data_IF_657382288968
#
_entry.id   IF_657382288968
#
_cell.length_a   1.000
_cell.length_b   1.000
_cell.length_c   1.000
_cell.angle_alpha   90.00
_cell.angle_beta   90.00
_cell.angle_gamma   90.00
#
_symmetry.space_group_name_H-M   'P 1'
#
loop_
_entity.id
_entity.type
_entity.pdbx_description
1 polymer ?
#
# COMPACT_ATOMS: atom_id res chain seq x y z
N UNK A 1 -20.45 43.82 6.56
CA UNK A 1 -20.92 43.54 7.93
C UNK A 1 -21.81 42.00 7.63
N UNK A 2 -21.80 40.97 8.26
CA UNK A 2 -23.03 39.76 7.36
C UNK A 2 -23.29 39.33 9.05
N UNK A 3 -23.99 39.21 9.74
CA UNK A 3 -24.64 38.81 10.44
C UNK A 3 -25.46 37.95 10.27
N UNK A 4 -25.42 36.10 10.85
CA UNK A 4 -26.04 35.10 10.23
C UNK A 4 -26.47 34.33 11.39
N UNK A 5 -27.79 33.32 11.96
CA UNK A 5 -27.81 32.59 12.57
C UNK A 5 -28.96 31.87 11.90
N UNK A 6 -28.58 30.65 12.60
CA UNK A 6 -29.40 29.66 11.97
C UNK A 6 -30.26 29.46 10.15
N UNK A 7 -29.14 29.86 10.02
CA UNK A 7 -28.95 30.21 8.39
C UNK A 7 -29.60 31.38 7.84
N UNK A 8 -30.11 32.06 8.87
CA UNK A 8 -30.72 33.16 8.40
C UNK A 8 -30.49 35.09 8.63
N UNK A 9 -30.31 35.61 7.84
CA UNK A 9 -29.73 36.88 8.08
C UNK A 9 -30.15 37.86 9.13
N UNK A 10 -29.37 38.26 10.10
CA UNK A 10 -29.64 39.18 11.29
C UNK A 10 -29.35 40.48 10.83
N UNK A 11 -28.71 40.72 9.84
CA UNK A 11 -27.69 42.72 9.64
C UNK A 11 -26.70 42.04 8.24
N UNK A 12 -27.01 42.92 7.42
CA UNK A 12 -26.71 43.09 6.12
C UNK A 12 -25.95 44.68 5.92
N UNK A 13 -24.69 44.90 5.72
CA UNK A 13 -24.75 46.15 5.67
C UNK A 13 -23.19 46.91 6.19
N UNK A 14 -22.82 48.45 6.09
CA UNK A 14 -21.75 48.66 6.38
C UNK A 14 -21.91 48.36 8.21
N UNK A 15 -20.46 48.14 8.33
CA UNK A 15 -19.73 47.92 9.45
C UNK A 15 -19.83 49.28 10.53
N UNK A 16 -20.08 50.33 9.79
CA UNK A 16 -20.49 51.67 11.11
C UNK A 16 -21.82 51.93 11.13
N UNK A 17 -22.72 51.02 10.19
CA UNK A 17 -24.05 51.80 10.80
C UNK A 17 -24.97 50.15 11.84
N UNK A 18 -23.93 49.57 11.83
CA UNK A 18 -24.28 47.97 12.78
C UNK A 18 -25.27 48.80 13.98
N UNK A 19 -23.92 49.48 15.05
CA UNK A 19 -24.51 50.57 16.25
C UNK A 19 -25.91 51.02 16.20
N UNK A 20 -26.25 51.47 15.05
CA UNK A 20 -27.11 52.52 14.70
C UNK A 20 -28.41 51.37 14.24
N UNK A 21 -28.46 50.40 13.65
CA UNK A 21 -29.26 49.52 13.47
C UNK A 21 -29.32 48.68 14.56
N UNK A 22 -28.29 48.33 15.79
CA UNK A 22 -28.98 47.42 17.09
C UNK A 22 -29.51 48.08 17.55
N UNK A 23 -28.89 50.18 17.98
CA UNK A 23 -30.33 50.65 18.76
C UNK A 23 -31.48 51.12 18.19
N UNK A 24 -32.07 50.85 16.43
CA UNK A 24 -33.03 51.10 15.88
C UNK A 24 -33.65 49.88 16.93
N UNK A 25 -33.43 48.50 16.86
CA UNK A 25 -34.18 47.40 17.18
C UNK A 25 -34.12 47.25 18.73
N UNK A 26 -33.66 48.40 19.38
CA UNK A 26 -33.64 48.51 20.94
C UNK A 26 -32.83 47.42 21.53
N UNK A 27 -31.36 47.50 20.85
CA UNK A 27 -30.56 46.49 21.10
C UNK A 27 -29.38 47.32 21.19
N UNK A 28 -28.94 48.36 21.99
CA UNK A 28 -27.76 49.12 22.14
C UNK A 28 -26.71 48.32 22.45
N UNK A 29 -25.74 48.70 21.63
CA UNK A 29 -23.90 48.41 22.17
C UNK A 29 -24.01 48.95 23.69
N UNK A 30 -23.58 47.87 24.70
CA UNK A 30 -23.25 48.59 26.14
C UNK A 30 -21.86 49.31 25.74
N UNK A 31 -21.41 50.76 27.08
CA UNK A 31 -20.16 51.28 26.87
C UNK A 31 -19.42 50.05 27.55
N UNK A 32 -18.25 50.21 26.57
CA UNK A 32 -16.83 49.06 27.31
C UNK A 32 -16.85 47.81 26.81
N UNK A 33 -17.73 47.31 25.96
CA UNK A 33 -18.47 45.75 25.52
C UNK A 33 -17.62 45.95 24.29
N UNK A 34 -17.21 45.07 23.39
CA UNK A 34 -16.84 44.72 22.48
C UNK A 34 -17.63 44.75 21.40
N UNK A 35 -18.15 45.66 20.26
CA UNK A 35 -19.51 45.42 19.60
C UNK A 35 -19.63 43.55 18.37
N UNK A 36 -18.42 43.32 18.16
CA UNK A 36 -18.36 42.02 17.80
C UNK A 36 -18.86 40.70 18.96
N UNK A 37 -18.33 40.96 19.59
CA UNK A 37 -19.14 39.66 20.94
C UNK A 37 -20.21 40.21 21.53
N UNK A 38 -20.69 41.63 21.70
CA UNK A 38 -22.28 41.49 22.04
C UNK A 38 -22.97 40.97 20.84
N UNK A 39 -23.21 41.32 19.81
CA UNK A 39 -23.65 40.64 18.71
C UNK A 39 -23.72 39.30 18.48
N UNK A 40 -22.11 38.67 18.51
CA UNK A 40 -22.40 37.36 18.80
C UNK A 40 -22.81 36.66 19.91
N UNK A 41 -23.20 37.19 21.05
CA UNK A 41 -24.55 36.68 21.88
C UNK A 41 -25.85 37.32 21.98
N UNK A 42 -26.11 38.25 21.24
CA UNK A 42 -27.62 38.78 20.62
C UNK A 42 -27.82 37.68 20.03
N UNK A 43 -27.52 37.34 18.91
CA UNK A 43 -27.53 36.25 18.01
C UNK A 43 -27.43 34.65 18.02
N UNK A 44 -26.89 34.40 18.82
CA UNK A 44 -26.90 33.24 19.10
C UNK A 44 -27.67 32.37 19.91
N UNK A 45 -28.40 31.38 19.57
CA UNK A 45 -29.54 30.77 20.26
C UNK A 45 -29.08 29.92 21.61
N UNK A 46 -27.37 29.38 21.63
CA UNK A 46 -27.09 28.97 23.03
C UNK A 46 -26.71 30.08 24.14
N UNK A 47 -26.77 31.75 23.76
CA UNK A 47 -26.93 32.75 24.67
C UNK A 47 -27.81 33.63 25.18
N UNK A 48 -29.02 33.71 23.89
CA UNK A 48 -29.96 34.19 24.20
C UNK A 48 -31.24 33.09 24.22
N UNK A 49 -32.34 33.53 23.75
CA UNK A 49 -34.18 32.53 24.06
C UNK A 49 -33.81 32.91 22.41
N UNK A 50 -34.49 31.39 22.18
CA UNK A 50 -34.82 31.29 20.91
C UNK A 50 -35.92 32.01 19.97
N UNK A 51 -36.26 32.87 21.01
CA UNK A 51 -37.69 33.05 20.47
C UNK A 51 -36.95 34.75 20.37
N UNK A 52 -36.66 35.32 21.22
CA UNK A 52 -35.83 36.41 21.22
C UNK A 52 -34.89 36.29 19.60
N UNK A 53 -33.60 35.92 19.61
CA UNK A 53 -32.82 35.09 18.27
C UNK A 53 -34.14 35.34 16.82
N UNK A 54 -35.09 34.61 17.05
CA UNK A 54 -35.48 34.42 16.02
C UNK A 54 -36.64 35.71 15.55
N UNK A 55 -36.73 36.59 16.58
CA UNK A 55 -38.07 38.17 16.77
C UNK A 55 -37.08 38.84 15.66
N UNK A 56 -35.41 38.56 16.04
CA UNK A 56 -34.56 39.64 15.92
C UNK A 56 -34.33 39.61 13.80
N UNK A 57 -34.18 38.14 14.07
CA UNK A 57 -34.12 38.16 12.64
C UNK A 57 -35.23 38.15 11.34
N UNK A 58 -36.26 38.34 12.07
CA UNK A 58 -37.99 38.84 11.48
C UNK A 58 -37.56 40.08 10.94
N UNK A 59 -37.07 41.14 12.26
CA UNK A 59 -36.80 42.36 12.01
C UNK A 59 -36.14 43.22 10.99
N UNK A 60 -35.19 42.18 11.17
CA UNK A 60 -34.08 42.44 9.74
C UNK A 60 -34.59 41.39 8.38
N UNK A 61 -35.40 40.70 8.38
CA UNK A 61 -36.05 40.49 7.22
C UNK A 61 -37.31 41.38 6.01
N UNK A 62 -38.27 41.89 7.07
CA UNK A 62 -39.13 42.87 6.95
C UNK A 62 -37.92 44.14 6.38
N UNK A 63 -36.82 44.59 6.93
CA UNK A 63 -35.98 45.63 6.82
C UNK A 63 -35.17 45.60 5.21
N UNK A 64 -34.98 44.01 5.27
CA UNK A 64 -34.14 43.51 3.76
C UNK A 64 -34.40 44.01 2.44
N UNK A 65 -35.47 43.51 2.47
CA UNK A 65 -36.34 43.70 1.40
C UNK A 65 -36.73 45.60 0.51
N UNK A 66 -36.20 46.22 1.30
CA UNK A 66 -35.91 47.95 0.78
C UNK A 66 -34.30 47.64 0.88
N UNK A 67 -33.03 47.23 0.87
CA UNK A 67 -32.21 47.30 1.03
C UNK A 67 -31.45 46.94 -0.50
N UNK A 68 -32.57 45.84 -0.87
CA UNK A 68 -32.23 44.68 -2.20
C UNK A 68 -31.97 45.27 -3.52
N UNK A 69 -30.81 46.45 -3.30
CA UNK A 69 -30.45 46.72 -5.03
C UNK A 69 -30.27 45.62 -5.85
N UNK A 70 -30.58 45.25 -6.97
CA UNK A 70 -30.43 43.95 -7.77
C UNK A 70 -28.60 44.80 -8.34
N UNK A 71 -27.35 44.00 -7.65
CA UNK A 71 -26.45 44.52 -8.15
C UNK A 71 -26.13 43.44 -9.81
N UNK A 72 -26.51 43.89 -10.62
CA UNK A 72 -26.32 43.17 -12.05
C UNK A 72 -24.84 43.69 -12.87
N UNK A 73 -23.80 43.55 -11.43
CA UNK A 73 -22.52 43.68 -12.33
C UNK A 73 -22.09 42.24 -12.78
N UNK A 74 -21.54 42.41 -14.16
CA UNK A 74 -21.44 41.07 -15.20
C UNK A 74 -20.18 40.63 -14.73
N UNK A 75 -20.14 39.71 -13.89
CA UNK A 75 -18.69 39.18 -13.14
C UNK A 75 -18.51 38.12 -14.66
N UNK A 76 -17.16 38.53 -14.93
CA UNK A 76 -16.43 37.83 -16.10
C UNK A 76 -15.53 36.75 -15.21
N UNK A 77 -16.58 35.66 -15.09
CA UNK A 77 -15.70 34.33 -14.37
C UNK A 77 -14.38 34.01 -15.61
N UNK A 78 -13.26 33.99 -14.90
CA UNK A 78 -11.99 33.33 -15.94
C UNK A 78 -12.54 32.13 -16.26
N UNK A 79 -12.92 32.22 -17.53
CA UNK A 79 -13.28 30.80 -17.89
C UNK A 79 -11.90 30.08 -18.67
N UNK A 80 -11.12 29.59 -18.01
CA UNK A 80 -9.90 28.88 -17.86
C UNK A 80 -9.80 27.69 -17.73
N UNK A 81 -10.14 26.83 -17.39
CA UNK A 81 -9.30 25.61 -16.28
C UNK A 81 -8.33 25.41 -17.33
N UNK A 82 -7.10 25.09 -16.71
CA UNK A 82 -5.93 24.64 -17.82
C UNK A 82 -6.27 22.67 -18.29
N UNK A 83 -5.69 22.77 -19.04
CA UNK A 83 -5.58 21.66 -19.78
C UNK A 83 -4.54 20.28 -18.94
N UNK A 84 -5.59 18.95 -18.71
CA UNK A 84 -5.54 18.19 -18.13
C UNK A 84 -4.00 17.93 -18.34
N UNK A 85 -2.97 17.93 -19.59
CA UNK A 85 -1.63 18.08 -19.77
C UNK A 85 -0.60 19.00 -19.36
N UNK A 86 -1.67 19.96 -18.90
CA UNK A 86 -0.37 21.28 -18.21
C UNK A 86 -0.81 20.63 -16.38
N UNK A 87 -1.92 20.60 -16.48
CA UNK A 87 -2.36 19.68 -15.22
C UNK A 87 -0.84 19.08 -14.10
N UNK A 88 -0.78 17.82 -15.17
CA UNK A 88 0.18 16.57 -15.01
C UNK A 88 1.07 17.25 -14.73
N UNK A 89 1.77 18.09 -15.51
CA UNK A 89 3.33 18.24 -15.77
C UNK A 89 3.53 19.49 -14.18
N UNK A 90 2.55 20.33 -13.87
CA UNK A 90 2.46 20.77 -12.64
C UNK A 90 2.32 19.91 -11.32
N UNK A 91 1.69 18.95 -11.24
CA UNK A 91 1.80 18.17 -10.14
C UNK A 91 2.51 16.78 -10.49
N UNK A 92 3.27 16.79 -11.54
CA UNK A 92 4.56 15.70 -11.48
C UNK A 92 5.99 16.58 -11.13
N UNK A 93 6.17 18.06 -11.32
CA UNK A 93 7.10 18.50 -10.86
C UNK A 93 6.75 18.66 -9.44
N UNK A 94 5.82 18.91 -8.50
CA UNK A 94 4.99 19.39 -7.13
C UNK A 94 5.51 17.75 -6.43
N UNK A 95 5.03 16.59 -7.03
CA UNK A 95 5.17 15.38 -6.69
C UNK A 95 6.49 15.11 -6.64
N UNK A 96 7.55 15.32 -7.75
CA UNK A 96 8.95 14.65 -7.57
C UNK A 96 9.72 15.25 -6.69
N UNK A 97 9.39 17.14 -6.57
CA UNK A 97 10.05 17.71 -5.27
C UNK A 97 9.56 17.23 -4.08
N UNK A 98 8.27 17.11 -4.43
CA UNK A 98 8.08 16.72 -2.30
C UNK A 98 8.63 15.39 -2.30
N UNK A 99 8.99 14.15 -3.27
CA UNK A 99 9.52 13.11 -2.97
C UNK A 99 10.52 13.01 -2.79
N UNK A 100 11.50 14.55 -3.02
CA UNK A 100 12.98 14.43 -2.82
C UNK A 100 13.25 15.49 -1.22
N UNK A 101 12.13 16.23 -1.13
CA UNK A 101 11.89 17.29 -0.11
C UNK A 101 11.43 16.87 1.23
N UNK A 102 10.49 16.17 1.45
CA UNK A 102 9.75 15.70 2.27
C UNK A 102 9.43 14.27 2.09
N UNK A 103 10.94 13.15 2.17
CA UNK A 103 10.92 11.60 1.80
C UNK A 103 10.19 11.06 2.82
N UNK A 104 9.16 11.51 4.24
CA UNK A 104 9.47 10.75 4.72
C UNK A 104 8.17 8.95 4.87
N UNK A 105 7.18 9.87 3.40
CA UNK A 105 6.87 8.21 3.11
C UNK A 105 8.07 7.27 2.51
N UNK A 106 9.11 7.31 1.86
CA UNK A 106 9.74 6.54 1.08
C UNK A 106 11.52 6.68 1.79
N UNK A 107 12.15 7.20 2.83
CA UNK A 107 13.30 7.30 3.45
C UNK A 107 12.59 6.38 4.92
N UNK A 108 11.45 6.58 5.38
CA UNK A 108 11.54 5.46 6.66
C UNK A 108 11.38 4.25 5.75
N UNK A 109 10.61 4.11 4.81
CA UNK A 109 10.06 2.78 3.95
C UNK A 109 12.23 2.44 3.25
N UNK A 110 12.94 2.93 3.24
CA UNK A 110 14.24 2.83 2.31
C UNK A 110 15.05 2.13 3.89
N UNK A 111 15.46 2.93 4.57
CA UNK A 111 15.87 2.34 6.40
C UNK A 111 15.31 1.35 6.54
N UNK A 112 14.41 1.37 6.84
CA UNK A 112 13.45 0.10 7.23
C UNK A 112 13.95 -1.25 6.04
N UNK A 113 13.87 -1.31 4.79
CA UNK A 113 14.40 -2.05 3.89
C UNK A 113 15.57 -2.10 3.79
N UNK A 114 16.62 -0.99 3.99
CA UNK A 114 17.98 -1.83 5.03
C UNK A 114 18.20 -2.32 5.45
N UNK A 115 17.69 -2.32 6.18
CA UNK A 115 17.64 -2.82 7.93
C UNK A 115 17.66 -4.33 8.04
N UNK A 116 16.23 -4.58 7.18
CA UNK A 116 15.97 -5.76 6.94
C UNK A 116 16.55 -6.57 6.45
N UNK A 117 16.76 -6.01 4.96
CA UNK A 117 18.29 -6.61 4.18
C UNK A 117 19.70 -6.80 4.41
N UNK A 118 19.80 -6.24 5.87
CA UNK A 118 20.81 -6.75 6.76
C UNK A 118 20.96 -7.62 7.95
N UNK A 119 19.44 -7.50 8.54
CA UNK A 119 19.59 -8.17 9.51
C UNK A 119 19.10 -9.69 9.42
N UNK A 120 18.04 -9.61 8.85
CA UNK A 120 17.96 -11.06 7.83
C UNK A 120 18.76 -12.13 7.57
N UNK A 121 19.59 -11.67 6.55
CA UNK A 121 20.36 -12.38 5.80
C UNK A 121 21.87 -12.86 6.90
N UNK A 122 21.80 -11.57 7.53
CA UNK A 122 22.53 -12.05 9.25
C UNK A 122 22.74 -12.56 9.80
N UNK A 123 21.07 -13.14 10.23
CA UNK A 123 20.69 -14.16 10.81
C UNK A 123 20.63 -15.45 10.56
N UNK A 124 20.31 -15.23 9.16
CA UNK A 124 20.46 -16.65 8.59
C UNK A 124 21.93 -17.30 7.44
N UNK A 125 22.84 -16.67 7.92
CA UNK A 125 24.52 -16.52 7.48
C UNK A 125 24.86 -17.77 7.55
N UNK A 126 24.41 -18.70 7.81
CA UNK A 126 24.60 -20.36 7.81
C UNK A 126 24.20 -20.79 6.55
N UNK A 127 23.14 -20.05 5.83
CA UNK A 127 22.85 -20.83 4.25
C UNK A 127 23.56 -20.34 3.69
N UNK A 128 24.48 -19.64 3.89
CA UNK A 128 25.63 -19.69 2.69
C UNK A 128 26.16 -20.95 2.48
N UNK A 129 26.34 -21.72 3.49
CA UNK A 129 27.05 -22.71 3.07
C UNK A 129 25.61 -23.94 2.48
N UNK A 130 26.54 -24.25 1.36
CA UNK A 130 25.50 -24.89 0.06
C UNK A 130 25.44 -26.48 0.94
N UNK A 131 24.94 -26.80 1.99
CA UNK A 131 25.01 -28.10 2.64
C UNK A 131 23.36 -28.76 2.72
N UNK A 132 23.64 -29.77 2.83
CA UNK A 132 21.69 -30.21 2.80
C UNK A 132 21.07 -29.88 3.92
N UNK A 133 21.60 -29.22 4.96
CA UNK A 133 20.90 -29.29 6.37
C UNK A 133 20.48 -27.70 5.95
N UNK A 134 21.05 -26.78 5.27
CA UNK A 134 20.66 -25.48 5.15
C UNK A 134 19.72 -24.74 4.05
N UNK A 135 19.45 -26.09 3.24
CA UNK A 135 18.52 -25.84 2.22
C UNK A 135 17.08 -25.15 2.43
N UNK A 136 16.74 -25.59 4.07
CA UNK A 136 15.32 -25.23 4.32
C UNK A 136 15.43 -23.23 4.91
N UNK A 137 16.65 -23.16 5.58
CA UNK A 137 17.59 -21.63 5.80
C UNK A 137 16.91 -21.21 4.87
N UNK A 138 17.69 -21.32 3.23
CA UNK A 138 17.38 -20.47 2.35
C UNK A 138 16.08 -20.26 1.95
N UNK A 139 15.05 -21.02 2.17
CA UNK A 139 13.67 -21.25 1.85
C UNK A 139 13.19 -20.10 3.15
N UNK A 140 13.23 -20.52 4.02
CA UNK A 140 12.70 -19.18 4.98
C UNK A 140 12.99 -17.82 4.98
N UNK A 141 14.52 -17.71 5.13
CA UNK A 141 15.43 -16.39 4.41
C UNK A 141 14.35 -15.88 3.19
N UNK A 142 14.02 -16.36 2.18
CA UNK A 142 13.72 -15.55 0.82
C UNK A 142 11.77 -15.74 1.38
N UNK A 143 11.44 -16.26 2.49
CA UNK A 143 10.31 -16.11 2.68
C UNK A 143 9.91 -14.81 3.81
N UNK A 144 10.49 -14.70 4.34
CA UNK A 144 10.83 -13.44 5.28
C UNK A 144 11.45 -12.15 4.62
N UNK A 145 12.16 -12.32 3.49
CA UNK A 145 13.16 -11.19 2.81
C UNK A 145 11.12 -10.60 1.75
N UNK A 146 10.59 -11.65 1.18
CA UNK A 146 9.81 -11.76 0.23
C UNK A 146 8.46 -11.45 1.21
N UNK A 147 8.51 -11.93 1.85
CA UNK A 147 6.84 -11.37 2.60
C UNK A 147 6.52 -10.25 3.57
N UNK A 148 7.84 -10.44 4.28
CA UNK A 148 7.84 -9.41 5.45
C UNK A 148 7.83 -7.84 4.69
N UNK A 149 8.91 -7.71 3.97
CA UNK A 149 9.09 -5.78 3.95
C UNK A 149 8.29 -5.92 2.60
N UNK A 150 7.11 -6.55 2.28
CA UNK A 150 6.00 -5.77 1.65
C UNK A 150 4.84 -5.09 2.59
N UNK A 151 4.98 -5.72 3.54
CA UNK A 151 4.33 -5.31 4.85
C UNK A 151 4.62 -3.69 5.31
N UNK A 152 5.80 -3.24 4.47
CA UNK A 152 6.08 -1.49 4.95
C UNK A 152 5.21 -1.23 4.40
N UNK A 153 4.89 -1.49 3.68
CA UNK A 153 3.36 -0.30 2.87
C UNK A 153 2.43 0.22 4.11
N UNK A 154 2.36 -0.37 5.36
CA UNK A 154 1.28 0.27 6.07
C UNK A 154 1.88 1.12 6.42
N UNK A 155 3.21 1.83 6.55
CA UNK A 155 3.49 3.33 6.53
C UNK A 155 2.62 3.88 5.58
N UNK A 156 2.86 3.60 4.11
CA UNK A 156 2.36 4.28 3.16
C UNK A 156 0.81 4.44 3.08
N UNK A 157 0.44 3.44 3.33
CA UNK A 157 -1.61 3.63 4.07
C UNK A 157 -1.73 5.19 4.81
N UNK A 158 -0.97 5.04 5.66
CA UNK A 158 -1.49 6.44 6.40
C UNK A 158 -0.75 7.57 5.46
N UNK A 159 0.33 7.96 5.26
CA UNK A 159 0.77 9.12 4.22
C UNK A 159 -0.53 9.26 3.55
N UNK A 160 -0.64 8.16 2.27
CA UNK A 160 -2.05 8.32 1.77
C UNK A 160 -3.01 8.56 2.09
N UNK A 161 -4.03 8.48 3.14
CA UNK A 161 -4.53 9.02 3.72
C UNK A 161 -4.53 10.42 4.14
N UNK A 162 -3.40 11.07 4.71
CA UNK A 162 -3.05 12.91 4.73
C UNK A 162 -3.28 13.18 3.73
N UNK A 163 -2.56 12.33 2.24
CA UNK A 163 -2.39 13.40 0.89
C UNK A 163 -3.94 12.84 0.33
N UNK A 164 -4.66 11.88 0.16
CA UNK A 164 -6.46 11.90 -0.02
C UNK A 164 -6.93 13.07 0.88
N UNK A 165 -7.06 13.13 1.78
CA UNK A 165 -7.43 14.70 2.88
C UNK A 165 -7.70 16.13 1.68
N UNK A 166 -5.91 16.24 1.68
CA UNK A 166 -5.65 17.32 0.72
C UNK A 166 -6.22 17.57 -0.42
N UNK A 167 -6.36 16.28 -1.10
CA UNK A 167 -6.52 16.15 -2.76
C UNK A 167 -8.05 16.32 -2.64
N UNK A 168 -8.69 16.18 -2.02
CA UNK A 168 -9.93 16.33 -1.91
C UNK A 168 -10.72 17.34 -2.07
N UNK A 169 -9.86 18.28 -0.78
CA UNK A 169 -9.90 19.64 -0.65
C UNK A 169 -9.61 20.62 -2.07
N UNK A 170 -8.39 20.82 -2.47
CA UNK A 170 -7.86 20.72 -4.02
C UNK A 170 -8.72 20.71 -5.05
N UNK A 171 -9.14 19.21 -5.05
CA UNK A 171 -9.91 19.07 -5.85
C UNK A 171 -11.35 19.91 -6.16
N UNK A 172 -11.58 20.13 -5.23
CA UNK A 172 -13.09 20.35 -4.51
C UNK A 172 -13.43 21.94 -4.82
N UNK A 173 -11.58 22.73 -4.79
CA UNK A 173 -11.49 24.07 -4.93
C UNK A 173 -11.58 24.32 -6.10
N UNK A 174 -11.27 22.95 -7.50
CA UNK A 174 -10.83 23.38 -8.93
C UNK A 174 -10.26 23.48 -9.30
N UNK A 175 -8.94 23.25 -8.25
CA UNK A 175 -7.50 23.76 -8.80
C UNK A 175 -6.71 22.74 -10.01
N UNK A 176 -7.59 21.23 -10.08
CA UNK A 176 -6.86 20.81 -10.72
C UNK A 176 -7.87 19.42 -10.82
N UNK A 177 -7.99 18.40 -12.04
CA UNK A 177 -8.69 17.25 -11.79
C UNK A 177 -7.85 16.18 -11.22
N UNK A 178 -9.03 15.21 -10.81
CA UNK A 178 -8.49 14.05 -9.59
C UNK A 178 -7.89 13.12 -11.01
N UNK A 179 -7.74 13.01 -12.30
CA UNK A 179 -7.37 12.32 -13.47
C UNK A 179 -5.99 12.58 -13.66
N UNK A 180 -5.77 14.36 -13.15
CA UNK A 180 -4.20 14.24 -13.53
C UNK A 180 -3.57 14.31 -11.90
N UNK A 181 -4.31 14.45 -10.88
CA UNK A 181 -3.82 13.85 -9.57
C UNK A 181 -3.00 12.24 -9.91
N UNK A 182 -4.13 11.61 -10.32
CA UNK A 182 -4.21 9.84 -10.43
C UNK A 182 -2.58 9.09 -10.93
N UNK A 183 -2.64 9.80 -12.40
CA UNK A 183 -1.49 9.94 -13.64
C UNK A 183 -0.54 10.45 -13.06
N UNK A 184 -0.38 11.63 -11.69
CA UNK A 184 0.55 11.90 -11.86
C UNK A 184 1.65 11.23 -10.42
N UNK A 185 0.85 10.76 -9.29
CA UNK A 185 1.22 10.15 -8.48
C UNK A 185 1.67 8.76 -8.78
N UNK A 186 1.01 7.89 -9.79
CA UNK A 186 1.48 6.70 -10.43
C UNK A 186 2.76 6.60 -11.12
N UNK A 187 3.08 7.77 -11.80
CA UNK A 187 4.23 7.74 -12.12
C UNK A 187 5.57 8.28 -11.26
N UNK A 188 5.24 8.78 -10.33
CA UNK A 188 6.05 9.06 -9.24
C UNK A 188 6.61 7.67 -8.62
N UNK A 189 4.95 6.78 -8.07
CA UNK A 189 5.48 5.84 -7.22
C UNK A 189 6.40 4.56 -8.07
N UNK A 190 6.06 4.68 -9.37
CA UNK A 190 6.68 3.36 -9.89
C UNK A 190 8.11 3.23 -9.74
N UNK A 191 9.47 4.69 -10.52
CA UNK A 191 10.56 4.34 -10.01
C UNK A 191 11.00 4.00 -8.61
N UNK A 192 10.19 4.87 -7.61
CA UNK A 192 10.43 4.38 -6.53
C UNK A 192 10.33 3.24 -6.11
N UNK A 193 9.37 2.00 -6.14
CA UNK A 193 9.26 0.94 -6.07
C UNK A 193 10.87 -0.06 -6.60
N UNK A 194 11.35 0.44 -7.12
CA UNK A 194 12.51 -0.07 -7.84
C UNK A 194 13.47 0.55 -6.54
N UNK A 195 13.71 1.35 -6.67
CA UNK A 195 14.66 2.07 -5.32
C UNK A 195 14.67 1.23 -4.46
N UNK A 196 13.25 1.43 -3.46
CA UNK A 196 13.01 -0.32 -2.52
C UNK A 196 12.98 -1.31 -2.38
N UNK A 197 13.03 -1.71 -3.55
CA UNK A 197 13.58 -3.48 -3.83
C UNK A 197 15.19 -3.23 -3.80
N UNK A 198 15.82 -2.27 -4.49
CA UNK A 198 17.33 -2.13 -4.88
C UNK A 198 17.97 -2.21 -3.12
N UNK A 199 17.08 -1.47 -2.08
CA UNK A 199 17.26 -1.36 -0.64
C UNK A 199 17.41 -2.38 -0.15
N UNK A 200 16.60 -3.32 -0.31
CA UNK A 200 16.09 -4.86 0.68
C UNK A 200 17.03 -5.83 -0.21
N UNK A 201 17.27 -6.04 -1.74
CA UNK A 201 18.03 -6.66 -2.64
C UNK A 201 19.30 -7.13 -2.53
N UNK A 202 19.74 -5.47 -2.34
CA UNK A 202 21.37 -5.41 -2.92
C UNK A 202 22.70 -5.97 -1.22
N UNK A 203 22.04 -5.83 -0.43
CA UNK A 203 22.51 -5.97 0.61
C UNK A 203 22.13 -7.46 1.45
N UNK A 204 20.61 -8.33 1.08
CA UNK A 204 20.33 -9.76 0.47
C UNK A 204 21.53 -10.47 -0.23
N UNK A 205 21.50 -10.13 -1.47
CA UNK A 205 22.11 -10.66 -2.33
C UNK A 205 23.87 -10.71 -1.62
N UNK A 206 24.09 -9.58 -1.08
CA UNK A 206 26.01 -9.36 -0.79
C UNK A 206 26.12 -10.10 0.41
N UNK A 207 24.93 -10.18 1.41
CA UNK A 207 25.33 -11.00 2.89
C UNK A 207 24.87 -12.42 2.56
N UNK A 208 23.92 -12.78 2.41
CA UNK A 208 23.32 -13.81 1.52
C UNK A 208 24.01 -14.65 0.88
N UNK A 209 25.24 -14.09 0.06
CA UNK A 209 26.11 -14.93 -0.78
C UNK A 209 25.41 -15.63 -2.06
N UNK A 210 24.48 -14.92 -2.55
CA UNK A 210 23.27 -15.23 -3.80
C UNK A 210 24.16 -15.59 -4.92
N UNK A 211 23.72 -16.17 -5.98
CA UNK A 211 24.45 -15.66 -7.33
C UNK A 211 23.71 -14.71 -8.47
N UNK A 212 24.20 -13.68 -8.49
CA UNK A 212 23.75 -12.21 -8.77
C UNK A 212 23.44 -12.36 -10.45
N UNK A 213 23.61 -13.28 -10.96
CA UNK A 213 23.02 -13.14 -12.48
C UNK A 213 21.36 -12.80 -12.66
N UNK A 214 20.44 -13.54 -11.63
CA UNK A 214 19.04 -13.15 -11.60
C UNK A 214 18.75 -11.81 -10.86
N UNK A 215 19.77 -10.89 -10.23
CA UNK A 215 19.49 -9.76 -9.71
C UNK A 215 18.37 -8.74 -9.95
N UNK A 216 18.53 -8.51 -11.70
CA UNK A 216 17.57 -7.98 -12.27
C UNK A 216 16.16 -8.48 -12.60
N UNK A 217 15.98 -9.65 -12.55
CA UNK A 217 14.67 -10.34 -12.67
C UNK A 217 13.76 -10.38 -10.94
N UNK A 218 14.84 -10.67 -10.42
CA UNK A 218 14.41 -10.20 -8.51
C UNK A 218 13.90 -9.21 -8.36
N UNK A 219 14.70 -7.56 -8.66
CA UNK A 219 14.43 -6.33 -8.78
C UNK A 219 13.21 -6.26 -8.95
N UNK A 220 12.78 -7.14 -10.50
CA UNK A 220 11.49 -6.35 -10.92
C UNK A 220 10.51 -7.11 -10.40
N UNK A 221 10.52 -8.68 -10.23
CA UNK A 221 9.30 -8.96 -9.31
C UNK A 221 8.98 -8.19 -8.44
N UNK A 222 9.83 -8.34 -7.75
CA UNK A 222 10.09 -7.22 -6.19
C UNK A 222 9.34 -6.63 -6.18
N UNK A 223 9.78 -5.05 -7.45
CA UNK A 223 9.09 -4.08 -7.45
C UNK A 223 7.69 -3.99 -7.92
N UNK A 224 7.34 -5.31 -8.52
CA UNK A 224 6.25 -5.56 -8.83
C UNK A 224 5.09 -5.71 -7.82
N UNK A 225 5.89 -6.82 -6.77
CA UNK A 225 5.33 -7.07 -5.50
C UNK A 225 4.85 -5.84 -4.64
N UNK A 226 5.79 -5.26 -4.48
CA UNK A 226 5.52 -4.09 -3.64
C UNK A 226 4.86 -2.84 -4.18
N UNK A 227 4.74 -2.49 -5.34
CA UNK A 227 3.43 -1.79 -6.50
C UNK A 227 2.34 -2.75 -6.21
N UNK A 228 2.03 -3.81 -6.22
CA UNK A 228 1.13 -4.70 -5.86
C UNK A 228 0.03 -4.19 -4.49
N UNK A 229 1.22 -4.47 -3.62
CA UNK A 229 0.52 -4.11 -2.00
C UNK A 229 0.51 -2.48 -1.85
N UNK A 230 1.22 -1.61 -2.39
CA UNK A 230 1.24 -0.21 -2.04
C UNK A 230 -0.37 -0.13 -2.93
N UNK A 231 -0.35 -0.51 -4.31
CA UNK A 231 -2.00 0.14 -4.72
C UNK A 231 -3.09 -0.76 -3.74
N UNK A 232 -3.10 -1.89 -2.85
CA UNK A 232 -3.68 -2.43 -1.73
C UNK A 232 -3.91 -1.38 -0.81
N UNK A 233 -2.48 -0.53 -0.20
CA UNK A 233 -2.82 0.25 0.56
C UNK A 233 -3.63 1.57 0.20
N UNK A 234 -3.22 2.10 -0.94
CA UNK A 234 -4.03 3.47 -1.56
C UNK A 234 -5.44 3.29 -1.61
N UNK A 235 -6.33 1.97 -1.79
CA UNK A 235 -7.17 1.58 -1.79
C UNK A 235 -7.92 1.71 -0.19
N UNK A 236 -7.21 1.22 0.73
CA UNK A 236 -7.26 1.25 2.18
C UNK A 236 -6.90 2.74 2.63
N UNK A 237 -6.32 3.41 2.63
CA UNK A 237 -6.25 4.53 2.95
C UNK A 237 -7.26 5.48 2.67
N UNK A 238 -8.45 5.09 1.34
CA UNK A 238 -9.67 5.39 1.81
C UNK A 238 -10.48 5.43 2.44
N UNK A 239 -10.34 5.43 4.19
CA UNK A 239 -11.31 4.98 5.04
C UNK A 239 -11.63 5.94 5.80
N UNK A 240 -12.79 6.03 6.31
CA UNK A 240 -13.31 7.30 7.13
C UNK A 240 -12.25 7.44 8.49
N UNK A 241 -11.40 6.76 8.54
CA UNK A 241 -10.38 6.97 10.13
C UNK A 241 -8.91 5.95 9.88
N UNK A 242 -7.89 7.01 9.88
CA UNK A 242 -6.94 6.37 9.18
C UNK A 242 -6.52 4.91 10.13
N UNK A 243 -6.86 4.99 11.06
CA UNK A 243 -6.46 3.83 12.18
C UNK A 243 -7.27 2.44 11.10
N UNK A 244 -8.80 2.75 10.75
CA UNK A 244 -9.39 1.39 10.05
C UNK A 244 -8.07 1.42 8.55
N UNK A 245 -8.20 2.07 8.17
CA UNK A 245 -7.77 2.02 7.07
C UNK A 245 -6.20 0.81 6.69
N UNK A 246 -5.40 1.43 7.94
CA UNK A 246 -4.01 0.76 8.55
C UNK A 246 -4.24 -0.68 8.68
N UNK A 247 -5.25 -1.23 9.68
CA UNK A 247 -6.21 -2.37 10.00
C UNK A 247 -6.44 -2.86 9.12
N UNK A 248 -6.95 -2.47 7.84
CA UNK A 248 -7.52 -3.20 6.89
C UNK A 248 -6.43 -4.05 5.97
N UNK A 249 -5.81 -2.84 5.64
CA UNK A 249 -4.41 -2.94 4.89
C UNK A 249 -3.51 -4.27 5.54
N UNK A 250 -3.41 -4.13 7.02
CA UNK A 250 -2.57 -5.04 7.51
C UNK A 250 -3.06 -6.19 7.52
N UNK A 251 -4.41 -6.67 7.93
CA UNK A 251 -5.23 -7.90 7.45
C UNK A 251 -5.15 -8.32 6.19
N UNK A 252 -5.07 -7.69 5.55
CA UNK A 252 -5.02 -8.48 3.65
C UNK A 252 -3.41 -9.20 3.62
N UNK A 253 -2.46 -7.99 4.06
CA UNK A 253 -1.13 -8.38 4.11
C UNK A 253 -1.06 -9.49 5.26
N UNK A 254 -1.32 -9.29 6.17
CA UNK A 254 -1.47 -11.05 6.95
C UNK A 254 -2.09 -12.06 6.29
N UNK A 255 -3.02 -11.83 5.82
CA UNK A 255 -4.14 -12.99 4.85
C UNK A 255 -2.73 -13.49 3.99
N UNK A 256 -2.37 -12.25 3.08
CA UNK A 256 -1.23 -12.71 1.89
C UNK A 256 -0.45 -13.07 2.49
N UNK A 257 0.35 -13.20 3.73
CA UNK A 257 1.61 -13.84 4.17
C UNK A 257 1.00 -15.11 4.70
N UNK A 258 -0.30 -15.95 4.84
CA UNK A 258 -0.29 -17.04 5.64
C UNK A 258 -0.80 -17.69 3.91
N UNK A 259 -1.36 -16.99 3.26
CA UNK A 259 -1.56 -17.87 1.75
C UNK A 259 -0.98 -17.38 0.71
N UNK A 260 0.43 -17.54 0.81
CA UNK A 260 1.62 -17.73 0.31
C UNK A 260 2.36 -18.85 -0.55
N UNK A 261 1.42 -19.99 0.14
CA UNK A 261 2.06 -21.48 -0.69
C UNK A 261 3.57 -21.97 0.01
N UNK A 262 3.86 -21.10 1.16
CA UNK A 262 5.09 -21.76 2.12
C UNK A 262 4.77 -21.99 3.59
N UNK A 263 3.79 -21.56 3.64
CA UNK A 263 3.38 -21.60 5.39
C UNK A 263 2.58 -22.37 5.03
N UNK A 264 1.18 -22.64 4.62
CA UNK A 264 0.48 -24.15 4.48
C UNK A 264 0.28 -24.43 2.99
N UNK A 265 0.26 -25.72 2.91
CA UNK A 265 -0.23 -25.75 1.55
C UNK A 265 -1.91 -25.82 0.90
N UNK A 266 -2.03 -25.21 0.16
CA UNK A 266 -3.56 -25.07 -0.16
C UNK A 266 -4.68 -26.20 -0.56
N UNK A 267 -4.11 -27.38 -0.44
CA UNK A 267 -4.22 -28.24 -0.76
C UNK A 267 -5.04 -28.94 1.05
N UNK A 268 -4.54 -28.43 2.07
CA UNK A 268 -4.69 -28.25 2.99
C UNK A 268 -5.40 -27.53 3.83
N UNK A 269 -6.03 -26.35 2.97
CA UNK A 269 -7.09 -25.46 3.30
C UNK A 269 -8.26 -25.68 2.88
N UNK A 270 -9.24 -25.30 3.93
CA UNK A 270 -10.85 -25.23 3.34
C UNK A 270 -11.24 -24.74 2.13
N UNK A 271 -12.25 -25.09 1.95
CA UNK A 271 -13.48 -24.25 0.66
C UNK A 271 -14.18 -23.32 1.32
N UNK A 272 -14.15 -21.77 1.55
CA UNK A 272 -14.10 -21.39 0.46
C UNK A 272 -12.63 -20.49 0.52
N UNK A 273 -11.79 -20.47 1.68
CA UNK A 273 -10.35 -19.59 1.95
C UNK A 273 -9.46 -19.97 1.21
N UNK A 274 -9.37 -21.41 0.44
CA UNK A 274 -8.48 -21.35 -0.28
C UNK A 274 -8.59 -20.63 -1.72
N UNK A 275 -9.33 -19.92 -1.80
CA UNK A 275 -9.45 -19.29 -3.04
C UNK A 275 -8.18 -17.53 -2.61
N UNK A 276 -7.76 -17.45 -1.46
CA UNK A 276 -6.78 -16.49 -1.19
C UNK A 276 -5.55 -16.66 -1.91
N UNK A 277 -5.18 -18.09 -1.92
CA UNK A 277 -4.26 -18.43 -2.46
C UNK A 277 -4.00 -17.99 -4.48
N UNK A 278 -4.97 -17.35 -5.12
CA UNK A 278 -5.06 -16.99 -6.23
C UNK A 278 -5.36 -15.57 -6.36
N UNK A 279 -5.50 -14.84 -4.97
CA UNK A 279 -6.13 -13.35 -5.47
C UNK A 279 -5.02 -12.32 -4.44
N UNK A 280 -4.21 -13.59 -3.72
CA UNK A 280 -3.43 -12.46 -2.95
C UNK A 280 -2.08 -12.45 -3.80
N UNK A 281 -1.29 -11.39 -3.71
CA UNK A 281 -0.41 -10.94 -4.30
C UNK A 281 1.31 -12.16 -3.97
N UNK A 282 1.52 -11.82 -2.42
CA UNK A 282 2.54 -12.89 -2.20
C UNK A 282 2.71 -13.87 -1.98
N UNK A 283 1.81 -15.00 -2.56
CA UNK A 283 1.97 -16.50 -3.40
C UNK A 283 2.89 -15.89 -4.65
N UNK A 284 2.74 -15.02 -5.64
CA UNK A 284 3.01 -15.19 -6.68
C UNK A 284 4.55 -14.19 -7.29
N UNK A 285 5.06 -13.44 -6.11
CA UNK A 285 5.96 -13.26 -5.40
C UNK A 285 6.92 -14.27 -4.89
N UNK A 286 6.56 -15.09 -4.14
CA UNK A 286 7.44 -16.06 -3.76
C UNK A 286 7.49 -16.97 -4.76
N UNK A 287 6.62 -17.74 -5.37
CA UNK A 287 6.70 -18.42 -6.79
C UNK A 287 7.94 -17.76 -7.62
N UNK A 288 7.74 -16.95 -8.17
CA UNK A 288 8.55 -15.69 -9.12
C UNK A 288 10.47 -16.09 -8.69
N UNK A 289 10.26 -15.63 -7.56
CA UNK A 289 11.38 -14.78 -6.56
C UNK A 289 12.68 -16.53 -6.19
N UNK A 290 11.42 -17.87 -6.06
CA UNK A 290 12.09 -19.03 -5.77
C UNK A 290 12.50 -19.45 -6.70
N UNK A 291 12.03 -19.06 -8.31
CA UNK A 291 12.13 -20.04 -9.67
C UNK A 291 13.60 -19.06 -9.78
N UNK A 292 13.40 -17.76 -10.02
CA UNK A 292 14.51 -17.26 -10.49
C UNK A 292 16.14 -17.73 -9.69
N UNK A 293 16.19 -18.20 -7.70
CA UNK A 293 17.13 -18.20 -6.97
C UNK A 293 17.31 -19.80 -7.50
N UNK A 294 16.17 -20.68 -7.36
CA UNK A 294 16.84 -22.11 -7.81
C UNK A 294 17.26 -22.31 -9.01
N UNK A 295 16.76 -21.97 -10.00
CA UNK A 295 17.19 -22.04 -11.64
C UNK A 295 18.47 -21.81 -11.43
N UNK A 296 19.45 -21.04 -11.26
CA UNK A 296 20.78 -20.53 -11.11
C UNK A 296 21.53 -20.68 -9.99
N UNK A 297 20.56 -21.57 -9.08
CA UNK A 297 21.42 -22.34 -7.76
C UNK A 297 22.94 -22.73 -8.02
N UNK A 298 24.42 -22.73 -7.66
CA UNK A 298 25.15 -24.04 -7.81
C UNK A 298 25.09 -25.09 -6.95
N UNK A 299 25.18 -26.26 -7.09
CA UNK A 299 25.09 -27.28 -6.67
C UNK A 299 25.27 -27.46 -4.81
N UNK A 300 24.53 -28.06 -4.21
CA UNK A 300 24.40 -28.25 -3.08
C UNK A 300 25.06 -29.42 -2.52
N UNK A 301 26.62 -29.59 -1.88
CA UNK A 301 26.85 -30.58 -1.38
C UNK A 301 26.34 -31.68 -0.31
N UNK A 302 26.69 -33.01 -0.17
CA UNK A 302 26.54 -33.83 0.51
C UNK A 302 25.24 -34.82 -0.15
N UNK A 303 25.29 -34.79 -1.64
CA UNK A 303 24.34 -36.10 -2.12
C UNK A 303 25.47 -37.22 -2.64
N UNK A 304 25.25 -38.05 -2.90
CA UNK A 304 25.75 -39.30 -3.98
C UNK A 304 24.29 -39.31 -4.60
N UNK A 305 24.55 -39.65 -6.16
CA UNK A 305 23.67 -40.50 -7.05
C UNK A 305 23.40 -41.94 -6.75
N UNK A 306 22.47 -42.48 -7.00
CA UNK A 306 22.42 -43.66 -6.51
C UNK A 306 20.86 -44.15 -8.10
N UNK A 307 20.86 -45.42 -8.16
CA UNK A 307 19.81 -45.98 -9.28
C UNK A 307 18.79 -46.31 -8.34
N UNK A 308 17.55 -45.98 -8.21
CA UNK A 308 16.62 -45.85 -7.13
C UNK A 308 16.19 -47.80 -7.51
N UNK A 309 15.69 -48.70 -7.15
CA UNK A 309 15.36 -49.96 -7.00
C UNK A 309 13.99 -50.28 -7.73
N UNK A 310 13.62 -50.38 -8.95
CA UNK A 310 12.58 -50.11 -9.62
C UNK A 310 11.90 -51.65 -9.39
N UNK A 311 11.95 -52.34 -8.67
CA UNK A 311 11.48 -54.14 -8.32
C UNK A 311 10.63 -53.83 -7.34
N UNK A 312 9.48 -53.69 -7.27
CA UNK A 312 8.18 -53.48 -5.85
C UNK A 312 8.81 -54.99 -5.17
N UNK A 313 9.08 -55.11 -3.65
CA UNK A 313 9.08 -56.28 -3.29
C UNK A 313 10.10 -56.93 -2.82
N UNK A 314 11.51 -56.80 -3.26
CA UNK A 314 12.32 -57.49 -3.77
C UNK A 314 13.89 -57.15 -3.30
N UNK A 315 13.79 -56.62 -2.08
CA UNK A 315 15.50 -55.65 -1.43
C UNK A 315 16.67 -56.40 -1.60
N UNK A 316 16.41 -57.78 -2.20
CA UNK A 316 17.60 -58.60 -2.14
C UNK A 316 18.34 -58.60 -3.67
N UNK A 317 17.33 -57.77 -4.42
CA UNK A 317 18.07 -58.19 -6.16
C UNK A 317 18.83 -56.73 -6.30
N UNK A 318 18.77 -56.05 -5.14
CA UNK A 318 19.74 -54.57 -5.33
C UNK A 318 20.50 -54.52 -4.17
N UNK A 319 21.66 -55.15 -4.04
CA UNK A 319 22.19 -54.74 -3.03
C UNK A 319 23.02 -53.51 -2.65
N UNK A 320 23.00 -52.82 -1.55
CA UNK A 320 23.26 -51.42 -1.60
C UNK A 320 22.05 -50.40 -1.77
N UNK A 321 21.20 -51.02 -2.27
CA UNK A 321 19.86 -49.84 -2.99
C UNK A 321 19.11 -49.14 -1.57
N UNK A 322 18.97 -50.06 -0.45
CA UNK A 322 18.05 -49.47 1.02
C UNK A 322 17.92 -48.17 0.96
N UNK A 323 18.70 -47.44 0.63
CA UNK A 323 18.81 -45.84 0.95
C UNK A 323 18.60 -44.87 -0.32
N UNK A 324 18.18 -45.22 -1.48
CA UNK A 324 18.26 -44.72 -2.64
C UNK A 324 16.80 -43.90 -2.50
N UNK A 325 16.56 -42.93 -2.58
CA UNK A 325 15.01 -42.40 -3.10
C UNK A 325 14.56 -42.15 -3.87
N UNK A 326 13.48 -42.40 -4.47
CA UNK A 326 12.51 -42.61 -5.86
C UNK A 326 13.33 -41.64 -6.67
N UNK A 327 13.51 -40.43 -6.42
CA UNK A 327 14.58 -39.42 -7.09
C UNK A 327 15.63 -39.87 -7.50
N UNK A 328 16.49 -41.13 -7.19
CA UNK A 328 17.79 -41.45 -7.93
C UNK A 328 18.66 -40.76 -6.79
N UNK A 329 18.86 -40.17 -5.54
CA UNK A 329 19.84 -39.91 -4.75
C UNK A 329 19.33 -40.07 -3.66
N UNK A 330 20.82 -40.07 -2.86
CA UNK A 330 20.60 -40.07 -0.80
C UNK A 330 22.06 -39.58 -0.34
N UNK A 331 21.99 -39.37 0.81
CA UNK A 331 22.47 -38.42 1.37
C UNK A 331 23.37 -39.60 2.25
N UNK A 332 24.82 -39.75 2.81
CA UNK A 332 25.64 -40.57 3.51
C UNK A 332 25.26 -40.20 5.02
N UNK A 333 25.37 -39.20 5.51
CA UNK A 333 25.49 -38.20 6.48
C UNK A 333 24.45 -38.12 7.30
N UNK A 334 23.02 -38.02 6.41
CA UNK A 334 21.72 -37.61 6.63
C UNK A 334 20.87 -38.40 6.83
N UNK A 335 19.66 -38.10 7.70
CA UNK A 335 18.42 -39.15 7.38
C UNK A 335 17.52 -38.79 6.11
N UNK A 336 17.13 -39.65 5.52
CA UNK A 336 16.47 -39.42 4.48
C UNK A 336 15.39 -38.97 4.12
N UNK A 337 15.04 -38.27 5.15
CA UNK A 337 13.81 -36.70 5.29
C UNK A 337 15.10 -35.73 5.12
N UNK A 338 16.12 -35.44 5.31
CA UNK A 338 16.82 -34.29 5.06
C UNK A 338 17.60 -34.37 3.79
N UNK A 339 17.52 -35.12 3.25
CA UNK A 339 18.05 -35.44 1.57
C UNK A 339 17.29 -34.78 0.42
N UNK A 340 17.70 -33.67 0.11
CA UNK A 340 16.72 -32.84 -0.62
C UNK A 340 17.38 -32.63 -2.69
N UNK A 341 18.63 -32.67 -2.15
CA UNK A 341 19.25 -32.99 -3.61
C UNK A 341 20.14 -32.14 -4.10
N UNK A 342 21.21 -32.50 -4.82
CA UNK A 342 22.19 -31.79 -5.35
C UNK A 342 21.91 -30.19 -5.95
N UNK A 343 21.03 -30.28 -7.13
CA UNK A 343 20.46 -29.44 -8.06
C UNK A 343 19.55 -28.87 -7.48
N UNK A 344 19.00 -27.67 -8.08
CA UNK A 344 18.11 -26.60 -7.85
C UNK A 344 16.82 -27.15 -7.95
N UNK A 345 16.33 -27.95 -9.30
CA UNK A 345 15.49 -28.73 -9.42
C UNK A 345 15.55 -29.82 -8.82
N UNK A 346 16.45 -30.49 -8.63
CA UNK A 346 16.20 -32.00 -7.45
C UNK A 346 15.75 -31.31 -6.09
N UNK A 347 15.78 -30.12 -5.80
CA UNK A 347 15.85 -29.48 -4.43
C UNK A 347 14.20 -29.65 -4.48
N UNK A 348 13.76 -28.50 -5.27
CA UNK A 348 12.25 -27.64 -5.45
C UNK A 348 11.58 -29.09 -5.84
N UNK A 349 11.87 -30.00 -6.24
CA UNK A 349 10.87 -31.27 -6.86
C UNK A 349 11.12 -32.11 -5.16
N UNK A 350 11.91 -31.85 -4.43
CA UNK A 350 11.47 -33.12 -2.99
C UNK A 350 11.30 -32.02 -2.57
N UNK A 351 11.34 -30.79 -2.26
CA UNK A 351 10.32 -29.68 -1.42
C UNK A 351 9.10 -29.51 -1.58
N UNK A 352 8.23 -29.52 -3.23
CA UNK A 352 7.06 -29.30 -3.88
C UNK A 352 5.97 -29.69 -3.01
N UNK A 353 5.62 -31.09 -2.57
CA UNK A 353 5.10 -31.42 -1.45
C UNK A 353 4.37 -31.01 -0.55
N UNK A 354 5.90 -30.46 0.09
CA UNK A 354 5.65 -29.57 1.94
C UNK A 354 5.00 -28.38 1.24
N UNK A 355 6.44 -27.42 0.44
CA UNK A 355 6.38 -26.19 0.07
C UNK A 355 5.45 -26.37 -1.55
N UNK A 356 4.25 -25.34 -1.72
CA UNK A 356 3.93 -25.41 -3.00
C UNK A 356 4.89 -24.19 -3.99
N UNK A 357 5.58 -23.29 -3.21
CA UNK A 357 6.30 -22.31 -3.95
C UNK A 357 7.10 -22.95 -4.74
N UNK A 358 7.49 -23.85 -4.25
CA UNK A 358 8.92 -25.14 -4.85
C UNK A 358 8.01 -25.80 -5.95
N UNK A 359 8.17 -25.07 -7.06
CA UNK A 359 7.03 -25.43 -8.25
C UNK A 359 8.44 -25.07 -9.38
N UNK A 360 8.47 -26.33 -9.85
CA UNK A 360 9.39 -26.03 -10.82
C UNK A 360 8.65 -25.77 -11.98
N UNK A 361 7.41 -26.13 -12.39
CA UNK A 361 6.57 -26.03 -13.81
C UNK A 361 6.14 -24.45 -14.00
N UNK A 362 5.93 -23.71 -12.85
CA UNK A 362 5.50 -22.17 -12.90
C UNK A 362 6.41 -21.04 -13.53
N UNK A 363 5.71 -20.96 -14.95
CA UNK A 363 6.97 -19.42 -15.30
C UNK A 363 6.92 -18.29 -14.35
N UNK A 364 8.45 -18.11 -14.39
CA UNK A 364 8.18 -16.96 -13.15
C UNK A 364 7.74 -15.49 -13.44
N UNK A 365 7.55 -15.57 -14.94
CA UNK A 365 6.97 -14.43 -15.87
C UNK A 365 5.37 -14.41 -15.97
N UNK A 366 5.02 -15.65 -15.82
CA UNK A 366 3.44 -15.55 -15.53
C UNK A 366 2.92 -14.31 -14.12
N UNK A 367 4.02 -15.00 -13.09
CA UNK A 367 3.76 -14.18 -11.93
C UNK A 367 3.76 -12.98 -11.76
N UNK A 368 5.09 -12.39 -12.63
CA UNK A 368 5.35 -11.37 -12.02
C UNK A 368 3.64 -10.70 -13.29
N UNK A 369 2.83 -11.16 -14.25
CA UNK A 369 1.82 -10.87 -14.69
C UNK A 369 0.88 -10.61 -14.17
N UNK A 370 0.85 -11.81 -13.55
CA UNK A 370 -0.35 -11.97 -12.19
C UNK A 370 -0.06 -10.87 -10.90
N UNK A 371 0.93 -10.35 -10.50
CA UNK A 371 1.23 -9.63 -9.61
C UNK A 371 1.02 -8.21 -10.21
N UNK A 372 1.08 -7.81 -11.10
CA UNK A 372 0.56 -6.59 -12.32
C UNK A 372 -1.13 -6.79 -12.15
N UNK A 373 -1.76 -7.68 -12.62
CA UNK A 373 -3.05 -7.94 -12.70
C UNK A 373 -3.64 -7.23 -10.97
N UNK A 374 -3.29 -7.90 -9.96
CA UNK A 374 -3.76 -7.64 -8.99
C UNK A 374 -3.27 -6.24 -8.38
N UNK A 375 -2.39 -5.97 -8.71
CA UNK A 375 -2.17 -4.25 -8.87
C UNK A 375 -3.06 -3.43 -9.51
N UNK A 376 -3.34 -3.43 -10.85
CA UNK A 376 -4.03 -2.63 -11.40
C UNK A 376 -5.64 -2.84 -10.90
N UNK A 377 -5.79 -3.94 -10.28
CA UNK A 377 -6.86 -3.97 -10.19
C UNK A 377 -7.12 -3.22 -8.04
N UNK A 378 -6.21 -3.44 -7.83
CA UNK A 378 -6.62 -2.19 -6.44
C UNK A 378 -6.20 -1.09 -7.06
N UNK A 379 -5.31 -0.70 -8.07
CA UNK A 379 -5.51 0.69 -8.25
C UNK A 379 -7.00 1.42 -9.12
N UNK A 380 -7.44 0.40 -9.99
CA UNK A 380 -8.94 0.58 -10.14
C UNK A 380 -9.72 0.74 -9.57
N UNK A 381 -9.74 -0.22 -7.91
CA UNK A 381 -10.43 0.37 -6.77
C UNK A 381 -10.49 1.75 -6.08
N UNK A 382 -8.87 1.82 -6.09
CA UNK A 382 -8.59 3.15 -5.63
C UNK A 382 -9.22 4.58 -6.12
N UNK A 383 -9.17 4.17 -7.44
CA UNK A 383 -9.78 5.30 -8.93
C UNK A 383 -10.92 5.41 -8.16
N UNK A 384 -11.46 4.47 -8.71
CA UNK A 384 -13.17 4.26 -8.09
C UNK A 384 -13.51 5.27 -6.53
N UNK A 385 -13.13 5.42 -5.86
CA UNK A 385 -13.09 5.41 -4.82
C UNK A 385 -12.40 6.79 -4.34
N UNK A 386 -11.68 7.29 -5.01
CA UNK A 386 -10.67 8.66 -4.68
C UNK A 386 -11.73 9.63 -5.66
N UNK A 387 -12.62 9.20 -6.84
CA UNK A 387 -13.40 9.95 -7.50
C UNK A 387 -14.40 10.20 -6.78
N UNK A 388 -14.81 9.12 -6.17
CA UNK A 388 -16.86 9.33 -5.82
C UNK A 388 -15.85 10.39 -4.30
N UNK A 389 -14.79 9.94 -3.79
CA UNK A 389 -14.91 11.16 -2.83
C UNK A 389 -14.63 12.55 -3.31
N UNK A 390 -13.96 12.51 -4.21
CA UNK A 390 -13.36 14.23 -4.96
C UNK A 390 -14.71 14.91 -5.07
N UNK A 391 -16.00 14.21 -5.85
CA UNK A 391 -17.74 14.58 -5.59
C UNK A 391 -17.59 15.06 -4.22
#
# INVERSE_FOLDING_TARGET
ALILSAGRVGYFGATTDMASYLARIGRPVPQETNPAEYVLELFNRDFSSVAEVDSLLDAWATQAVSIAQPVIGAVTAQKGRSSVASQLRVLLKRHTRLALTDPSLYVSRIVAMILFGILLPVVYIESRQREQENVLLVYFLQFWIFTLATGASTIATFCFDLESQTVRLEVRNGMYSTLAYICSTTFIQLPMMFVLAICILLPTFAISGWHWSPFLPFVLSYATGIWSMDCCAQAMSISPHPVVGILNFQSIWFLSLLFNGIVIPSADVVWPLRTFFYVLPTRYLNLAQNRFYWDEVPHYAGTASCTPCLVPGNSSACPGHAFCNAAGFYCPDLPATSCVGETGEQITNSLHPVYEVADVTTDPMQCVLALLAIGCFWKLVWTVLIVRKCR
#
